data_IF_452777646743
#
_entry.id   IF_452777646743
#
_cell.length_a   1.000
_cell.length_b   1.000
_cell.length_c   1.000
_cell.angle_alpha   90.00
_cell.angle_beta   90.00
_cell.angle_gamma   90.00
#
_symmetry.space_group_name_H-M   'P 1'
#
loop_
_entity.id
_entity.type
_entity.pdbx_description
1 polymer ?
#
# COMPACT_ATOMS: atom_id res chain seq x y z
N UNK A 1 -4.90 -32.68 -5.54
CA UNK A 1 -5.26 -32.22 -3.82
C UNK A 1 -6.14 -32.28 -3.64
N UNK A 2 -6.49 -32.43 -2.36
CA UNK A 2 -7.93 -31.76 -1.88
C UNK A 2 -8.26 -29.91 -1.26
N UNK A 3 -9.74 -29.66 -1.07
CA UNK A 3 -9.16 -28.40 -0.76
C UNK A 3 -8.71 -28.24 0.64
N UNK A 4 -9.08 -29.29 1.58
CA UNK A 4 -8.39 -28.91 2.99
C UNK A 4 -6.77 -29.31 2.84
N UNK A 5 -6.40 -29.77 1.91
CA UNK A 5 -4.87 -29.83 1.66
C UNK A 5 -4.21 -28.63 1.21
N UNK A 6 -4.91 -27.98 0.36
CA UNK A 6 -4.62 -26.94 -0.54
C UNK A 6 -4.28 -25.43 0.73
N UNK A 7 -5.53 -25.81 1.69
CA UNK A 7 -5.87 -24.72 2.40
C UNK A 7 -4.75 -24.56 3.38
N UNK A 8 -4.42 -25.82 3.95
CA UNK A 8 -3.36 -26.77 4.85
C UNK A 8 -1.93 -25.90 4.63
N UNK A 9 -1.50 -26.53 3.31
CA UNK A 9 -0.77 -26.31 2.34
C UNK A 9 -0.12 -24.18 2.46
N UNK A 10 -1.19 -23.49 2.22
CA UNK A 10 -1.44 -22.23 2.03
C UNK A 10 -1.11 -21.58 3.25
N UNK A 11 -1.83 -22.03 4.55
CA UNK A 11 -1.54 -21.71 5.93
C UNK A 11 0.15 -21.90 6.28
N UNK A 12 0.37 -23.33 6.29
CA UNK A 12 1.91 -23.22 6.18
C UNK A 12 2.55 -22.20 5.61
N UNK A 13 2.73 -22.12 4.16
CA UNK A 13 3.38 -21.28 3.57
C UNK A 13 3.15 -19.91 4.51
N UNK A 14 1.94 -18.79 4.72
CA UNK A 14 1.81 -17.97 5.72
C UNK A 14 2.06 -17.77 6.92
N UNK A 15 2.29 -18.75 7.06
CA UNK A 15 3.10 -18.81 9.08
C UNK A 15 4.76 -18.93 8.43
N UNK A 16 5.71 -19.79 7.98
CA UNK A 16 7.09 -19.47 7.34
C UNK A 16 7.44 -18.03 7.09
N UNK A 17 6.02 -17.27 6.10
CA UNK A 17 6.59 -16.37 5.37
C UNK A 17 6.31 -14.78 6.82
N UNK A 18 6.21 -15.39 7.96
CA UNK A 18 5.31 -14.28 9.50
C UNK A 18 4.08 -13.69 9.00
N UNK A 19 3.42 -13.83 7.88
CA UNK A 19 2.35 -12.94 7.44
C UNK A 19 1.52 -13.88 8.40
N UNK A 20 1.31 -14.65 8.79
CA UNK A 20 0.14 -15.30 9.46
C UNK A 20 0.73 -15.76 11.31
N UNK A 21 0.89 -15.37 12.23
CA UNK A 21 0.98 -15.36 13.11
C UNK A 21 0.79 -16.26 14.49
N UNK A 22 -1.10 -15.27 14.96
CA UNK A 22 -1.87 -15.05 15.91
C UNK A 22 -2.71 -16.82 15.66
N UNK A 23 -2.77 -17.81 17.10
CA UNK A 23 -3.79 -19.05 16.68
C UNK A 23 -5.19 -18.81 16.36
N UNK A 24 -5.43 -17.93 16.84
CA UNK A 24 -7.12 -17.56 16.43
C UNK A 24 -7.28 -17.17 14.63
N UNK A 25 -6.08 -16.25 14.13
CA UNK A 25 -6.32 -15.79 12.95
C UNK A 25 -5.78 -17.16 12.02
N UNK A 26 -5.00 -18.17 12.62
CA UNK A 26 -4.53 -19.19 11.84
C UNK A 26 -6.09 -20.04 11.86
N UNK A 27 -6.58 -20.22 12.88
CA UNK A 27 -7.66 -20.89 13.16
C UNK A 27 -8.74 -20.56 11.86
N UNK A 28 -9.12 -19.31 11.63
CA UNK A 28 -9.75 -18.56 10.87
C UNK A 28 -9.34 -18.68 9.20
N UNK A 29 -7.74 -18.95 8.71
CA UNK A 29 -7.61 -19.23 7.57
C UNK A 29 -7.59 -20.69 7.54
N UNK A 30 -7.91 -21.42 8.21
CA UNK A 30 -7.81 -23.16 8.05
C UNK A 30 -9.39 -23.50 8.11
N UNK A 31 -10.15 -22.63 8.59
CA UNK A 31 -11.33 -22.72 8.29
C UNK A 31 -12.57 -22.16 6.86
N UNK A 32 -12.29 -20.86 6.69
CA UNK A 32 -12.83 -20.54 5.38
C UNK A 32 -12.84 -20.69 4.03
N UNK A 33 -13.33 -21.13 3.76
CA UNK A 33 -13.24 -21.92 2.45
C UNK A 33 -13.24 -20.39 0.92
N UNK A 34 -12.01 -19.86 1.08
CA UNK A 34 -11.99 -18.91 0.13
C UNK A 34 -12.01 -18.94 -1.32
N UNK A 35 -11.97 -20.29 -1.93
CA UNK A 35 -12.24 -20.61 -3.81
C UNK A 35 -13.33 -20.16 -3.99
N UNK A 36 -14.65 -20.64 -2.76
CA UNK A 36 -15.53 -20.46 -3.20
C UNK A 36 -16.49 -18.98 -3.23
N UNK A 37 -15.59 -17.90 -3.11
CA UNK A 37 -15.99 -16.22 -3.88
C UNK A 37 -15.49 -16.10 -4.93
N UNK A 38 -14.81 -17.03 -6.01
CA UNK A 38 -14.15 -16.87 -6.97
C UNK A 38 -14.33 -18.72 -8.01
N UNK A 39 -15.64 -19.06 -7.64
CA UNK A 39 -15.92 -20.52 -8.39
C UNK A 39 -15.29 -20.31 -9.39
N UNK A 40 -15.48 -19.20 -10.50
CA UNK A 40 -14.93 -19.49 -11.85
C UNK A 40 -13.38 -19.37 -11.91
N UNK A 41 -12.75 -19.50 -10.61
CA UNK A 41 -11.52 -19.29 -10.69
C UNK A 41 -10.89 -20.92 -10.36
N UNK A 42 -9.66 -21.91 -11.29
CA UNK A 42 -8.99 -22.74 -10.40
C UNK A 42 -8.96 -22.48 -9.30
N UNK A 43 -9.52 -24.08 -8.46
CA UNK A 43 -9.56 -23.83 -6.67
C UNK A 43 -8.24 -23.95 -6.52
N UNK A 44 -7.17 -24.45 -6.99
CA UNK A 44 -5.89 -24.33 -6.23
C UNK A 44 -4.69 -23.35 -6.60
N UNK A 45 -5.25 -21.92 -7.94
CA UNK A 45 -4.90 -20.80 -7.95
C UNK A 45 -5.43 -20.08 -6.83
N UNK A 46 -6.59 -20.36 -5.54
CA UNK A 46 -7.45 -19.17 -5.15
C UNK A 46 -6.31 -19.03 -4.06
N UNK A 47 -5.50 -20.63 -3.62
CA UNK A 47 -4.88 -21.00 -2.28
C UNK A 47 -3.45 -20.53 -2.59
N UNK A 48 -2.42 -20.14 -3.45
CA UNK A 48 -1.43 -19.25 -3.81
C UNK A 48 -1.50 -18.22 -3.07
N UNK A 49 -0.73 -18.01 -1.99
CA UNK A 49 0.12 -17.60 -1.00
C UNK A 49 -0.20 -15.87 -1.65
N UNK A 50 0.34 -15.33 -2.57
CA UNK A 50 1.26 -14.19 -3.49
C UNK A 50 -0.10 -14.06 -4.75
N UNK A 51 -1.08 -14.47 -4.61
CA UNK A 51 -2.00 -15.07 -6.30
C UNK A 51 -3.25 -14.38 -5.62
N UNK A 52 -2.94 -12.81 -5.99
CA UNK A 52 -4.42 -11.99 -6.09
C UNK A 52 -5.21 -12.30 -7.32
N UNK A 53 -6.90 -12.85 -6.91
CA UNK A 53 -7.75 -12.68 -8.12
C UNK A 53 -8.13 -11.82 -8.67
N UNK A 54 -7.66 -10.71 -9.98
CA UNK A 54 -8.90 -9.90 -10.06
C UNK A 54 -9.95 -10.05 -10.75
N UNK A 55 -11.20 -9.51 -10.18
CA UNK A 55 -12.54 -9.75 -10.62
C UNK A 55 -13.38 -8.89 -11.51
N UNK A 56 -12.64 -7.38 -11.83
CA UNK A 56 -12.88 -6.09 -12.19
C UNK A 56 -12.26 -5.10 -12.62
N UNK A 57 -12.44 -4.98 -14.33
CA UNK A 57 -11.22 -4.12 -14.85
C UNK A 57 -12.21 -3.02 -15.54
N UNK A 58 -11.68 -1.77 -15.45
CA UNK A 58 -12.37 -0.71 -16.52
C UNK A 58 -12.06 -1.17 -17.68
N UNK A 59 -12.49 -0.13 -18.74
CA UNK A 59 -11.63 -0.13 -20.17
C UNK A 59 -10.25 0.15 -20.44
N UNK A 60 -10.26 0.57 -19.81
CA UNK A 60 -8.55 0.66 -20.04
C UNK A 60 -7.32 -0.40 -19.22
N UNK A 61 -7.86 -1.20 -18.73
CA UNK A 61 -7.21 -2.33 -18.31
C UNK A 61 -6.84 -1.73 -16.33
N UNK A 62 -7.45 -0.81 -16.34
CA UNK A 62 -7.15 -0.42 -14.58
C UNK A 62 -8.14 -1.83 -13.90
N UNK A 63 -7.26 -2.41 -13.04
CA UNK A 63 -7.93 -3.42 -11.96
C UNK A 63 -8.98 -2.17 -10.83
N UNK A 64 -10.13 -2.76 -10.95
CA UNK A 64 -10.77 -2.02 -9.86
C UNK A 64 -11.38 -2.85 -8.69
N UNK A 65 -11.84 -4.31 -8.85
CA UNK A 65 -11.90 -5.62 -7.82
C UNK A 65 -10.68 -6.52 -7.68
N UNK A 66 -10.66 -7.13 -6.97
CA UNK A 66 -9.71 -8.21 -6.57
C UNK A 66 -10.50 -9.07 -5.58
N UNK A 67 -9.69 -9.96 -5.20
CA UNK A 67 -9.76 -10.95 -4.57
C UNK A 67 -8.52 -10.96 -3.92
N UNK A 68 -8.32 -10.34 -2.81
CA UNK A 68 -6.36 -10.18 -2.71
C UNK A 68 -5.63 -11.50 -2.27
N UNK A 69 -4.55 -11.54 -2.32
CA UNK A 69 -3.55 -12.20 -2.28
C UNK A 69 -3.45 -12.70 -0.59
N UNK A 70 -3.71 -14.01 -0.13
CA UNK A 70 -4.00 -14.74 0.91
C UNK A 70 -2.74 -14.07 1.91
N UNK A 71 -1.94 -13.82 1.38
CA UNK A 71 -0.71 -13.05 2.31
C UNK A 71 -1.39 -11.53 2.69
N UNK A 72 -1.45 -10.89 1.84
CA UNK A 72 -1.40 -9.45 1.84
C UNK A 72 -3.22 -9.68 3.10
N UNK A 73 -4.01 -10.20 3.10
CA UNK A 73 -5.14 -10.67 4.12
C UNK A 73 -4.73 -11.01 5.39
N UNK A 74 -3.98 -11.75 5.47
CA UNK A 74 -3.12 -12.07 6.82
C UNK A 74 -2.07 -11.08 7.35
N UNK A 75 -1.71 -10.29 6.70
CA UNK A 75 -1.02 -9.41 6.91
C UNK A 75 -1.84 -8.16 7.30
N UNK A 76 -2.74 -7.85 7.16
CA UNK A 76 -4.23 -6.71 7.51
C UNK A 76 -4.62 -7.29 8.50
N UNK A 77 -5.07 -8.70 8.61
CA UNK A 77 -5.98 -9.23 9.97
C UNK A 77 -4.82 -9.20 11.42
N UNK A 78 -4.15 -9.84 10.71
CA UNK A 78 -2.85 -9.57 11.90
C UNK A 78 -2.24 -8.38 12.76
N UNK A 79 -2.37 -7.16 11.64
CA UNK A 79 -2.28 -5.72 11.86
C UNK A 79 -3.55 -5.22 12.55
N UNK A 80 -4.76 -5.80 12.31
CA UNK A 80 -5.64 -5.27 12.84
C UNK A 80 -6.05 -5.71 14.19
N UNK A 81 -4.88 -6.46 14.85
CA UNK A 81 -5.46 -7.21 16.39
C UNK A 81 -6.99 -7.18 16.73
N UNK A 82 -7.65 -8.22 15.44
CA UNK A 82 -8.82 -8.48 15.71
C UNK A 82 -9.11 -9.36 16.92
N UNK A 83 -10.32 -9.52 18.08
CA UNK A 83 -10.61 -10.67 19.07
C UNK A 83 -11.84 -10.77 19.08
N UNK A 84 -11.96 -11.63 19.75
CA UNK A 84 -13.16 -12.07 19.97
C UNK A 84 -14.51 -10.87 20.70
N UNK A 85 -15.64 -11.01 20.23
CA UNK A 85 -16.55 -9.95 20.64
C UNK A 85 -16.93 -8.93 20.32
N UNK A 86 -15.51 -8.35 19.30
CA UNK A 86 -15.41 -6.96 18.45
C UNK A 86 -16.14 -6.90 17.66
N UNK A 87 -16.87 -5.17 17.34
CA UNK A 87 -17.07 -4.76 16.40
C UNK A 87 -16.15 -4.55 15.21
N UNK A 88 -16.51 -5.00 13.80
CA UNK A 88 -15.40 -4.70 12.72
C UNK A 88 -16.21 -4.10 11.86
N UNK A 89 -15.48 -2.98 11.34
CA UNK A 89 -16.12 -2.74 9.96
C UNK A 89 -14.70 -2.80 8.87
N UNK A 90 -15.52 -3.76 7.57
CA UNK A 90 -14.62 -3.69 6.70
C UNK A 90 -14.85 -2.85 5.02
N UNK A 91 -14.41 -1.73 4.81
CA UNK A 91 -14.13 -1.39 3.32
C UNK A 91 -13.48 -1.54 2.44
N UNK A 92 -14.33 -1.71 1.31
CA UNK A 92 -14.32 -2.52 0.02
C UNK A 92 -14.13 -4.18 0.08
N UNK A 93 -14.98 -4.38 0.47
CA UNK A 93 -14.97 -6.12 0.51
C UNK A 93 -16.02 -7.01 -0.41
N UNK A 94 -15.48 -8.29 -1.09
CA UNK A 94 -15.95 -9.44 -1.94
C UNK A 94 -16.29 -10.41 -0.94
N UNK A 95 -16.17 -10.00 0.18
CA UNK A 95 -16.58 -11.78 1.13
C UNK A 95 -16.04 -12.29 1.86
N UNK A 96 -14.25 -12.62 1.36
CA UNK A 96 -13.39 -13.67 1.51
C UNK A 96 -13.15 -13.04 3.25
N UNK A 97 -12.61 -11.63 3.50
CA UNK A 97 -12.32 -11.23 3.95
C UNK A 97 -12.81 -11.20 5.48
N UNK A 98 -14.39 -10.37 5.55
CA UNK A 98 -15.28 -10.40 5.96
C UNK A 98 -15.58 -12.01 6.45
N UNK A 99 -15.60 -12.93 5.78
CA UNK A 99 -15.42 -14.45 6.69
C UNK A 99 -14.39 -14.49 7.47
N UNK A 100 -13.50 -14.17 7.16
CA UNK A 100 -12.38 -14.28 7.93
C UNK A 100 -12.81 -13.70 9.19
N UNK A 101 -12.98 -12.36 9.41
CA UNK A 101 -13.52 -11.32 10.65
C UNK A 101 -14.40 -12.01 11.06
N UNK A 102 -15.08 -12.35 10.05
CA UNK A 102 -16.59 -13.00 11.43
C UNK A 102 -16.23 -14.50 12.09
N UNK A 103 -15.40 -15.55 11.54
CA UNK A 103 -14.39 -16.69 12.34
C UNK A 103 -13.99 -16.22 13.70
N UNK A 104 -13.24 -14.90 13.38
CA UNK A 104 -12.09 -14.26 14.48
C UNK A 104 -13.03 -13.64 15.54
N UNK A 105 -14.12 -13.20 15.53
CA UNK A 105 -14.73 -11.98 16.17
C UNK A 105 -15.50 -13.25 17.05
N UNK A 106 -15.65 -14.17 16.41
CA UNK A 106 -16.76 -15.11 17.02
C UNK A 106 -18.41 -14.96 17.01
N UNK A 107 -19.11 -15.56 18.05
CA UNK A 107 -20.88 -15.30 18.16
C UNK A 107 -21.15 -13.86 18.37
N UNK A 108 -20.19 -13.52 19.12
CA UNK A 108 -20.92 -12.11 20.07
C UNK A 108 -20.60 -11.03 19.29
N UNK A 109 -19.87 -11.72 18.45
CA UNK A 109 -19.16 -10.03 17.83
C UNK A 109 -19.74 -9.77 16.68
N UNK A 110 -19.52 -8.71 15.51
CA UNK A 110 -20.47 -8.42 14.76
C UNK A 110 -19.58 -7.99 13.16
N UNK A 111 -19.30 -8.31 12.31
CA UNK A 111 -18.77 -7.60 10.94
C UNK A 111 -19.62 -6.77 10.34
N UNK A 112 -19.38 -5.75 9.70
CA UNK A 112 -20.05 -5.18 8.78
C UNK A 112 -18.95 -4.74 7.54
N UNK A 113 -19.41 -5.13 6.54
CA UNK A 113 -18.80 -5.10 5.25
C UNK A 113 -19.21 -3.90 4.46
N UNK A 114 -18.74 -3.08 3.77
CA UNK A 114 -19.13 -1.97 2.80
C UNK A 114 -18.64 -2.31 1.46
N UNK A 115 -18.89 -1.91 0.27
CA UNK A 115 -18.34 -1.70 -0.64
C UNK A 115 -19.54 -0.40 -1.96
N UNK A 116 -18.83 0.00 -2.57
CA UNK A 116 -19.51 1.03 -3.44
C UNK A 116 -20.22 0.39 -4.66
N UNK A 117 -19.40 -1.03 -4.86
CA UNK A 117 -19.94 -1.28 -6.22
C UNK A 117 -20.82 -2.37 -6.14
N UNK A 118 -22.35 -2.81 -6.54
CA UNK A 118 -23.44 -3.60 -6.17
C UNK A 118 -22.75 -5.00 -7.09
N UNK A 119 -22.01 -5.04 -7.88
CA UNK A 119 -21.51 -6.27 -8.53
C UNK A 119 -20.65 -7.13 -7.28
N UNK A 120 -19.77 -6.13 -6.43
CA UNK A 120 -18.86 -6.73 -4.90
C UNK A 120 -19.63 -7.29 -4.24
N UNK A 121 -20.79 -5.98 -3.59
CA UNK A 121 -21.92 -6.80 -2.33
C UNK A 121 -22.81 -7.88 -2.82
N UNK A 122 -23.00 -8.00 -3.85
CA UNK A 122 -23.85 -9.08 -4.62
C UNK A 122 -22.95 -10.45 -4.81
N UNK A 123 -21.73 -10.51 -4.92
CA UNK A 123 -20.46 -11.76 -4.65
C UNK A 123 -20.56 -11.99 -3.39
N UNK A 124 -20.58 -11.01 -2.10
CA UNK A 124 -20.36 -11.23 -0.98
C UNK A 124 -21.65 -11.98 -0.36
N UNK A 125 -22.68 -11.65 -0.89
CA UNK A 125 -24.34 -12.44 -0.67
C UNK A 125 -24.52 -13.58 -1.21
N UNK A 126 -23.78 -14.00 -1.96
CA UNK A 126 -23.80 -15.30 -2.93
C UNK A 126 -22.53 -16.13 -2.05
N UNK A 127 -21.49 -15.72 -1.55
CA UNK A 127 -20.49 -16.23 -0.96
C UNK A 127 -21.11 -17.07 0.47
N UNK A 128 -21.11 -15.82 1.34
CA UNK A 128 -21.42 -15.73 3.06
C UNK A 128 -21.77 -16.46 3.23
N UNK A 129 -23.09 -17.14 2.59
CA UNK A 129 -24.03 -18.43 3.10
C UNK A 129 -23.38 -19.33 3.34
N UNK A 130 -22.99 -20.04 1.62
CA UNK A 130 -21.82 -20.74 2.13
C UNK A 130 -20.75 -21.13 2.87
N UNK A 131 -20.64 -20.29 3.65
CA UNK A 131 -19.61 -20.59 4.90
C UNK A 131 -20.34 -20.74 6.24
N UNK A 132 -21.87 -20.17 6.04
CA UNK A 132 -21.96 -20.10 7.71
C UNK A 132 -21.87 -18.81 8.13
N UNK A 133 -21.41 -17.80 7.67
CA UNK A 133 -21.43 -16.62 8.34
C UNK A 133 -22.36 -15.21 7.79
N UNK A 134 -23.30 -15.94 6.91
CA UNK A 134 -24.26 -15.12 6.41
C UNK A 134 -25.17 -14.07 7.86
N UNK A 135 -25.38 -14.83 8.80
CA UNK A 135 -26.06 -14.01 9.94
C UNK A 135 -25.42 -12.86 10.86
N UNK A 136 -24.28 -13.02 10.67
CA UNK A 136 -22.69 -12.55 11.47
C UNK A 136 -22.17 -11.17 10.57
N UNK A 137 -22.28 -11.61 9.32
CA UNK A 137 -21.65 -10.48 8.37
C UNK A 137 -22.90 -9.28 7.91
N UNK A 138 -22.83 -8.07 7.93
CA UNK A 138 -23.67 -6.94 7.60
C UNK A 138 -23.33 -6.63 5.98
N UNK A 139 -24.06 -6.98 5.18
CA UNK A 139 -22.91 -6.33 3.99
C UNK A 139 -24.08 -5.08 4.10
N UNK A 140 -23.42 -3.93 3.27
CA UNK A 140 -23.87 -2.38 2.85
C UNK A 140 -23.07 -1.92 1.14
N UNK A 141 -24.19 -1.77 0.62
CA UNK A 141 -23.33 -1.07 -0.66
C UNK A 141 -23.85 0.31 -0.27
N UNK A 142 -22.73 1.06 -0.20
CA UNK A 142 -22.08 2.40 -0.22
C UNK A 142 -21.11 3.12 -0.44
N UNK A 143 -20.77 3.93 -0.45
CA UNK A 143 -19.34 4.99 -0.31
C UNK A 143 -18.64 4.59 0.63
N UNK A 144 -17.40 4.02 0.82
CA UNK A 144 -16.97 3.54 1.83
C UNK A 144 -16.23 5.28 2.74
N UNK A 145 -16.27 6.11 1.88
CA UNK A 145 -15.35 7.18 1.97
C UNK A 145 -16.48 7.34 3.48
N UNK A 146 -17.71 7.07 3.83
CA UNK A 146 -18.64 7.13 5.12
C UNK A 146 -18.72 6.19 5.79
N UNK A 147 -18.13 5.52 5.94
CA UNK A 147 -18.31 4.63 6.68
C UNK A 147 -19.08 3.94 6.46
N UNK A 148 -19.77 3.07 7.90
CA UNK A 148 -21.20 2.52 7.79
C UNK A 148 -21.53 2.92 9.35
N UNK A 149 -22.03 4.32 9.18
CA UNK A 149 -22.59 4.79 10.67
C UNK A 149 -24.12 4.14 11.50
N UNK A 150 -24.86 3.53 10.89
CA UNK A 150 -26.04 2.57 11.51
C UNK A 150 -25.54 1.46 12.57
N UNK A 151 -24.43 1.16 12.12
CA UNK A 151 -23.57 0.33 12.75
C UNK A 151 -22.26 0.44 13.64
N UNK A 152 -22.15 1.98 13.74
CA UNK A 152 -20.85 2.18 14.62
C UNK A 152 -21.45 2.10 16.14
N UNK A 153 -20.42 2.23 17.48
CA UNK A 153 -19.26 2.53 16.95
C UNK A 153 -18.45 1.15 16.30
N UNK A 154 -17.06 1.16 16.07
CA UNK A 154 -16.28 0.26 16.09
C UNK A 154 -15.32 -0.19 16.69
N UNK A 155 -14.78 -1.45 17.40
CA UNK A 155 -13.37 -1.59 17.60
C UNK A 155 -12.58 -1.66 16.82
N UNK A 156 -12.62 -1.90 15.31
CA UNK A 156 -11.22 -1.91 14.36
C UNK A 156 -11.94 -1.61 13.15
N UNK A 157 -11.82 -0.98 12.37
CA UNK A 157 -11.49 -0.62 10.85
C UNK A 157 -10.95 -0.97 10.36
N UNK A 158 -10.69 -1.92 8.87
CA UNK A 158 -10.10 -2.44 7.99
C UNK A 158 -10.41 -1.89 6.95
N UNK A 159 -9.63 -1.21 6.14
CA UNK A 159 -9.55 -0.62 4.70
C UNK A 159 -9.01 -1.61 3.61
N UNK A 160 -9.36 -2.21 3.23
CA UNK A 160 -9.07 -2.75 1.60
C UNK A 160 -9.39 -2.17 0.15
N UNK A 161 -8.92 -1.22 0.42
CA UNK A 161 -8.48 -0.08 -1.28
C UNK A 161 -7.54 0.38 -0.22
N UNK A 162 -6.73 1.29 -1.27
CA UNK A 162 -5.88 2.04 -1.36
C UNK A 162 -6.64 3.32 -1.48
N UNK A 163 -6.59 4.21 -0.22
CA UNK A 163 -6.78 5.92 0.22
C UNK A 163 -5.87 6.48 0.49
N UNK A 164 -5.75 8.18 -0.17
CA UNK A 164 -5.15 8.68 -0.34
C UNK A 164 -5.22 10.07 0.97
N UNK A 165 -6.68 9.73 2.04
CA UNK A 165 -6.57 10.37 2.79
C UNK A 165 -7.44 9.55 4.17
N UNK A 166 -7.48 10.18 4.95
CA UNK A 166 -8.14 9.09 6.23
C UNK A 166 -9.48 9.82 6.47
N UNK A 167 -10.57 9.39 5.99
CA UNK A 167 -11.99 10.66 5.98
C UNK A 167 -12.36 10.50 7.17
N UNK A 168 -12.83 11.85 8.03
CA UNK A 168 -13.43 11.70 9.52
C UNK A 168 -14.48 10.80 10.17
N UNK A 169 -14.91 10.47 8.58
CA UNK A 169 -16.18 9.27 9.14
C UNK A 169 -15.87 7.95 9.59
N UNK A 170 -14.70 7.62 9.16
CA UNK A 170 -13.51 6.72 9.96
C UNK A 170 -13.42 6.90 11.29
N UNK A 171 -12.91 7.65 11.82
CA UNK A 171 -12.08 7.85 12.86
C UNK A 171 -13.30 8.35 14.05
N UNK A 172 -14.14 9.39 13.49
CA UNK A 172 -15.97 9.34 14.11
C UNK A 172 -16.70 8.50 14.77
N UNK A 173 -16.24 6.94 13.73
CA UNK A 173 -17.03 6.08 13.89
C UNK A 173 -16.05 4.98 14.93
N UNK A 174 -14.77 4.82 15.20
CA UNK A 174 -14.05 4.21 15.85
C UNK A 174 -14.03 4.64 17.02
N UNK A 175 -13.71 3.82 18.15
CA UNK A 175 -14.16 3.84 19.62
C UNK A 175 -12.37 4.39 19.81
N UNK A 176 -12.19 5.21 20.89
CA UNK A 176 -10.95 5.77 21.41
C UNK A 176 -10.38 4.22 22.04
N UNK A 177 -9.00 4.40 21.53
CA UNK A 177 -8.09 3.38 21.55
C UNK A 177 -8.52 2.15 20.38
N UNK A 178 -9.38 2.53 19.83
CA UNK A 178 -9.70 1.99 18.34
C UNK A 178 -8.68 1.77 17.37
N UNK A 179 -8.76 0.34 16.74
CA UNK A 179 -7.63 0.58 15.73
C UNK A 179 -8.12 0.48 13.83
N UNK A 180 -7.54 1.32 13.50
CA UNK A 180 -7.55 1.36 11.85
C UNK A 180 -6.31 1.10 11.37
N UNK A 181 -6.59 -0.27 10.15
CA UNK A 181 -5.61 -0.51 9.39
C UNK A 181 -5.92 0.08 7.69
N UNK A 182 -5.16 0.72 7.17
CA UNK A 182 -5.63 1.50 6.14
C UNK A 182 -4.12 1.22 5.13
N UNK A 183 -4.39 0.62 3.57
CA UNK A 183 -3.30 0.85 2.53
C UNK A 183 -3.35 2.23 2.47
N UNK A 184 -2.76 3.19 3.04
CA UNK A 184 -2.47 4.83 2.76
C UNK A 184 -1.53 4.90 1.95
N UNK A 185 -1.65 5.64 0.72
CA UNK A 185 -1.10 6.45 -0.35
C UNK A 185 -0.73 7.85 0.36
N UNK A 186 1.33 7.34 0.60
CA UNK A 186 1.62 8.89 0.93
C UNK A 186 3.29 9.24 -0.32
N UNK A 187 2.68 10.34 -1.07
CA UNK A 187 3.84 10.32 -2.03
C UNK A 187 4.47 9.68 -2.97
N UNK A 188 2.83 8.23 -3.61
CA UNK A 188 2.93 7.66 -4.63
C UNK A 188 2.96 6.39 -3.88
N UNK A 189 3.54 6.31 -2.83
CA UNK A 189 4.32 5.37 -1.97
C UNK A 189 3.23 4.33 -1.22
N UNK A 190 2.45 3.41 -1.52
CA UNK A 190 1.82 2.55 -0.39
C UNK A 190 1.83 1.54 0.71
N UNK A 191 1.73 1.77 1.76
CA UNK A 191 1.59 0.72 3.26
C UNK A 191 0.51 0.65 3.64
N UNK A 192 -0.04 -0.36 4.03
CA UNK A 192 -0.53 -0.63 5.27
C UNK A 192 -0.04 -0.16 6.52
N UNK A 193 -0.77 0.71 6.73
CA UNK A 193 -0.50 1.64 8.15
C UNK A 193 -1.40 0.96 9.33
N UNK A 194 -0.90 0.55 10.61
CA UNK A 194 -1.96 0.29 11.43
C UNK A 194 -1.36 1.53 12.54
N UNK A 195 -3.05 2.04 13.17
CA UNK A 195 -3.13 3.14 13.89
C UNK A 195 -4.03 2.65 14.86
N UNK A 196 -3.66 3.42 16.34
CA UNK A 196 -4.29 3.03 17.69
C UNK A 196 -5.09 5.14 17.45
N UNK A 197 -6.15 5.17 17.61
CA UNK A 197 -6.51 6.25 17.72
C UNK A 197 -6.48 6.67 19.36
N UNK A 198 -5.84 8.19 19.20
CA UNK A 198 -5.85 8.72 20.63
C UNK A 198 -6.69 10.18 20.58
N UNK A 199 -8.01 10.02 20.87
CA UNK A 199 -8.54 11.29 20.71
C UNK A 199 -9.21 11.54 18.97
N UNK A 200 -8.40 12.72 18.84
CA UNK A 200 -8.49 13.23 16.96
C UNK A 200 -7.55 12.81 16.39
N UNK A 201 -6.43 11.98 16.72
CA UNK A 201 -5.15 11.61 16.55
C UNK A 201 -5.64 10.60 16.08
N UNK A 202 -4.42 9.59 15.12
CA UNK A 202 -4.50 8.31 14.69
C UNK A 202 -2.56 8.57 14.99
N UNK A 203 -2.08 7.08 15.81
CA UNK A 203 -0.83 6.83 16.32
C UNK A 203 -0.01 5.99 15.43
N UNK A 204 0.04 5.43 14.35
CA UNK A 204 0.92 4.38 13.97
C UNK A 204 1.87 3.70 15.14
N UNK A 205 1.55 1.98 15.00
CA UNK A 205 2.27 1.26 15.31
C UNK A 205 3.04 0.57 14.35
N UNK A 206 2.53 0.72 13.06
CA UNK A 206 3.78 -0.27 12.09
C UNK A 206 3.00 0.15 11.11
N UNK A 207 3.78 -0.49 9.80
CA UNK A 207 3.29 -0.57 8.30
C UNK A 207 3.96 -1.44 7.91
N UNK A 208 3.58 -1.89 6.73
CA UNK A 208 4.15 -2.77 6.00
C UNK A 208 4.00 -2.69 4.36
N UNK A 209 4.71 -2.89 3.59
CA UNK A 209 4.57 -2.48 1.76
C UNK A 209 3.39 -3.33 1.47
N UNK A 210 2.53 -2.96 0.67
CA UNK A 210 1.16 -3.62 -0.28
C UNK A 210 1.04 -2.92 -1.21
N UNK A 211 -0.15 -3.86 -2.10
CA UNK A 211 -0.44 -2.85 -3.15
C UNK A 211 -2.02 -3.08 -3.16
N UNK A 212 -2.72 -2.01 -3.40
CA UNK A 212 -4.23 -2.44 -3.22
C UNK A 212 -4.52 -1.58 -4.93
N UNK A 213 -6.02 -1.84 -5.15
CA UNK A 213 -7.44 -1.26 -6.00
C UNK A 213 -6.97 0.39 -5.44
N UNK A 214 -7.44 1.16 -6.35
CA UNK A 214 -7.93 2.53 -6.13
C UNK A 214 -8.78 2.56 -5.22
N UNK A 215 -8.61 3.36 -4.56
CA UNK A 215 -10.32 4.11 -3.46
C UNK A 215 -11.27 4.41 -4.60
N UNK A 216 -12.74 4.37 -4.88
CA UNK A 216 -13.44 4.91 -5.34
C UNK A 216 -14.82 5.45 -4.70
N UNK A 217 -15.47 6.50 -5.47
CA UNK A 217 -16.37 7.58 -4.59
C UNK A 217 -15.58 8.92 -4.31
N UNK A 218 -16.34 9.76 -3.48
CA UNK A 218 -15.94 10.82 -2.55
C UNK A 218 -14.43 10.73 -2.74
N UNK A 219 -13.70 9.89 -2.40
CA UNK A 219 -12.19 9.70 -1.36
C UNK A 219 -11.44 9.45 -2.48
N UNK A 220 -12.05 9.11 -4.01
CA UNK A 220 -11.02 8.61 -4.88
C UNK A 220 -10.46 9.68 -5.57
N UNK A 221 -8.83 9.36 -5.31
CA UNK A 221 -7.81 10.63 -5.62
C UNK A 221 -6.94 9.54 -6.60
N UNK A 222 -6.99 9.84 -7.94
CA UNK A 222 -5.94 9.13 -9.31
C UNK A 222 -4.59 9.71 -9.01
N UNK A 223 -3.93 9.22 -9.59
CA UNK A 223 -2.38 9.02 -9.31
C UNK A 223 -2.30 9.57 -10.68
N UNK A 224 -1.83 10.90 -11.31
CA UNK A 224 -1.21 11.80 -12.11
C UNK A 224 -0.36 10.80 -13.27
N UNK A 225 -0.41 10.54 -13.87
CA UNK A 225 0.73 9.85 -14.98
C UNK A 225 1.26 11.08 -16.03
N UNK A 226 2.61 11.57 -15.99
CA UNK A 226 2.91 12.44 -16.82
C UNK A 226 3.95 11.87 -17.80
N UNK A 227 3.95 11.34 -19.10
CA UNK A 227 4.66 10.39 -19.95
C UNK A 227 5.39 11.55 -20.36
N UNK A 228 6.77 11.06 -19.92
CA UNK A 228 8.44 12.10 -20.42
C UNK A 228 8.92 11.23 -21.74
N UNK A 229 8.18 9.80 -22.15
CA UNK A 229 8.77 9.46 -23.68
C UNK A 229 7.17 8.30 -23.66
N UNK A 230 7.18 8.60 -24.84
CA UNK A 230 5.88 8.21 -25.40
C UNK A 230 5.92 7.45 -26.67
N UNK A 231 7.11 6.23 -26.75
CA UNK A 231 7.10 5.04 -27.86
C UNK A 231 6.16 3.54 -27.22
N UNK A 232 5.65 3.32 -28.05
CA UNK A 232 4.45 2.14 -27.68
C UNK A 232 6.03 0.68 -27.14
N UNK A 233 5.65 0.63 -26.08
CA UNK A 233 6.82 -1.06 -25.62
C UNK A 233 7.85 0.03 -25.25
N UNK A 234 8.18 1.28 -25.49
CA UNK A 234 9.03 2.14 -24.72
C UNK A 234 8.39 3.60 -23.60
N UNK A 235 7.58 3.27 -23.56
CA UNK A 235 7.27 4.27 -22.62
C UNK A 235 7.88 4.60 -20.90
N UNK A 236 8.15 5.86 -21.01
CA UNK A 236 8.63 6.53 -19.48
C UNK A 236 7.73 7.80 -19.39
N UNK A 237 7.13 7.57 -17.74
CA UNK A 237 6.64 8.58 -17.04
C UNK A 237 7.22 8.70 -15.67
N UNK A 238 6.08 9.67 -15.16
CA UNK A 238 5.94 9.79 -13.56
C UNK A 238 5.02 9.62 -13.21
N UNK A 239 4.82 9.04 -12.20
CA UNK A 239 3.18 8.97 -11.35
C UNK A 239 3.77 10.13 -10.12
N UNK A 240 2.59 11.13 -10.31
CA UNK A 240 2.69 12.52 -9.23
C UNK A 240 1.55 11.99 -8.48
N UNK A 241 1.65 12.05 -6.94
CA UNK A 241 0.92 12.55 -5.74
C UNK A 241 1.11 13.21 -5.25
N UNK A 242 0.57 14.82 -5.30
CA UNK A 242 1.52 15.76 -4.65
C UNK A 242 2.40 16.12 -4.48
N UNK A 243 2.71 16.07 -6.16
CA UNK A 243 4.12 17.01 -6.84
C UNK A 243 3.23 18.07 -7.70
N UNK A 244 4.51 18.71 -8.08
CA UNK A 244 4.10 19.86 -9.10
C UNK A 244 4.72 19.27 -10.56
N UNK A 245 3.90 19.80 -11.67
CA UNK A 245 3.99 19.56 -12.89
C UNK A 245 5.80 19.82 -13.33
N UNK A 246 6.14 18.19 -14.02
CA UNK A 246 7.11 18.58 -14.49
C UNK A 246 7.62 19.14 -15.83
N UNK A 247 8.56 19.86 -16.32
CA UNK A 247 8.85 20.35 -17.29
C UNK A 247 8.91 19.16 -18.30
N UNK A 248 8.09 18.53 -19.23
CA UNK A 248 8.04 17.14 -19.68
C UNK A 248 8.96 17.45 -21.06
N UNK A 249 9.39 18.22 -21.33
CA UNK A 249 10.35 18.54 -23.13
C UNK A 249 11.52 18.60 -22.65
N UNK A 250 12.11 19.40 -21.39
CA UNK A 250 13.36 19.28 -20.57
C UNK A 250 13.30 18.05 -20.27
N UNK A 251 12.68 17.10 -19.89
CA UNK A 251 12.59 15.99 -19.02
C UNK A 251 13.06 15.00 -20.21
N UNK A 252 12.22 14.84 -20.90
CA UNK A 252 12.31 14.08 -22.23
C UNK A 252 13.68 14.18 -23.16
N UNK A 253 14.53 15.73 -23.28
CA UNK A 253 15.52 15.64 -23.39
C UNK A 253 16.36 15.31 -22.53
N UNK A 254 16.41 15.23 -21.65
CA UNK A 254 17.45 14.80 -20.37
C UNK A 254 17.60 13.34 -20.05
N UNK A 255 16.58 12.89 -20.27
CA UNK A 255 16.65 11.12 -20.56
C UNK A 255 17.01 10.56 -22.30
N UNK A 256 16.98 11.69 -23.01
CA UNK A 256 17.96 11.37 -24.30
C UNK A 256 19.52 11.25 -24.10
N UNK A 257 20.05 12.51 -23.51
CA UNK A 257 21.32 13.21 -22.91
C UNK A 257 22.07 11.95 -22.77
N UNK A 258 23.07 12.09 -22.28
CA UNK A 258 24.52 10.82 -21.02
C UNK A 258 23.72 10.97 -19.43
N UNK A 259 23.57 9.90 -18.54
CA UNK A 259 23.87 10.05 -17.20
C UNK A 259 24.82 10.17 -16.73
N UNK A 260 24.58 10.37 -15.35
CA UNK A 260 25.60 10.17 -14.17
C UNK A 260 25.59 9.40 -13.57
N UNK A 261 26.77 8.48 -12.84
CA UNK A 261 26.19 7.61 -11.82
C UNK A 261 26.76 8.28 -10.37
N UNK A 262 25.62 7.74 -9.56
CA UNK A 262 26.29 8.66 -8.28
C UNK A 262 26.27 6.91 -6.95
N UNK A 263 27.37 6.57 -6.46
CA UNK A 263 27.29 4.97 -5.72
C UNK A 263 27.74 5.86 -4.28
N UNK A 264 26.52 4.90 -3.21
CA UNK A 264 27.19 5.25 -2.10
C UNK A 264 27.40 5.15 -0.91
N UNK A 265 28.35 3.70 -1.27
CA UNK A 265 29.22 2.67 -0.75
C UNK A 265 28.17 1.89 0.60
N UNK A 266 26.63 1.93 0.23
CA UNK A 266 25.68 1.66 1.23
C UNK A 266 25.48 0.28 0.63
N UNK A 267 25.75 -1.06 0.88
CA UNK A 267 24.62 -2.02 0.39
C UNK A 267 24.01 -2.89 1.63
N UNK A 268 23.21 -3.67 0.77
CA UNK A 268 21.70 -4.50 1.14
C UNK A 268 21.92 -5.60 0.83
N UNK A 269 21.55 -6.71 1.66
CA UNK A 269 21.30 -8.21 1.09
C UNK A 269 20.02 -7.84 0.13
N UNK A 270 19.89 -8.99 -0.75
CA UNK A 270 19.16 -10.05 -1.67
C UNK A 270 17.32 -9.56 -1.38
N UNK A 271 17.29 -10.02 -0.15
CA UNK A 271 16.09 -10.21 0.18
C UNK A 271 15.86 -8.69 1.11
N UNK A 272 16.46 -8.13 0.96
CA UNK A 272 16.05 -6.72 2.50
C UNK A 272 15.47 -5.66 1.42
N UNK A 273 14.19 -5.60 2.50
CA UNK A 273 13.78 -4.15 1.75
C UNK A 273 13.85 -2.75 2.03
N UNK A 274 13.78 -2.22 0.31
CA UNK A 274 14.03 -0.78 0.22
C UNK A 274 12.81 0.22 1.01
N UNK A 275 11.77 -0.21 1.28
CA UNK A 275 10.73 0.56 1.73
C UNK A 275 10.68 1.70 2.84
N UNK A 276 11.55 1.17 3.81
CA UNK A 276 12.60 2.49 4.79
C UNK A 276 12.86 3.63 4.33
N UNK A 277 14.23 3.09 3.26
CA UNK A 277 14.88 3.81 3.00
C UNK A 277 14.02 4.90 1.22
N UNK A 278 13.13 4.36 0.48
CA UNK A 278 11.88 4.99 -0.17
C UNK A 278 11.40 6.13 0.41
N UNK A 279 10.64 6.07 1.97
CA UNK A 279 10.01 6.42 2.69
C UNK A 279 10.60 7.43 3.01
N UNK A 280 12.03 7.24 3.61
CA UNK A 280 12.90 7.97 4.16
C UNK A 280 13.48 9.47 3.09
N UNK A 281 13.21 8.75 1.86
CA UNK A 281 13.35 9.65 0.68
C UNK A 281 11.97 10.63 0.57
N UNK A 282 11.09 10.56 0.67
CA UNK A 282 9.68 10.57 0.51
C UNK A 282 9.52 11.90 1.78
N UNK A 283 10.12 11.58 2.70
CA UNK A 283 10.18 12.79 3.94
C UNK A 283 11.51 14.09 3.70
N UNK A 284 12.17 13.72 3.12
CA UNK A 284 13.42 14.64 3.17
C UNK A 284 13.53 15.67 1.80
N UNK A 285 12.66 15.04 0.74
CA UNK A 285 12.91 15.74 -0.33
C UNK A 285 11.40 16.15 -1.02
N UNK A 286 11.14 17.60 -1.32
CA UNK A 286 9.69 18.08 -1.99
C UNK A 286 9.39 17.41 -3.12
N UNK A 287 9.76 17.42 -4.35
CA UNK A 287 9.94 16.83 -5.36
C UNK A 287 10.22 15.47 -6.00
N UNK A 288 9.55 14.33 -5.43
CA UNK A 288 9.91 12.98 -5.26
C UNK A 288 8.94 12.06 -6.28
N UNK A 289 8.57 12.35 -7.21
CA UNK A 289 7.27 11.54 -8.04
C UNK A 289 8.33 9.99 -7.90
N UNK A 290 7.32 9.15 -8.69
CA UNK A 290 7.76 7.91 -8.94
C UNK A 290 8.01 7.52 -10.02
N UNK A 291 9.01 7.24 -10.89
CA UNK A 291 9.41 6.90 -12.17
C UNK A 291 8.98 5.60 -12.48
N UNK A 292 8.49 5.32 -13.51
CA UNK A 292 7.74 4.13 -13.98
C UNK A 292 7.85 4.12 -15.56
N UNK A 293 8.36 2.79 -16.34
CA UNK A 293 9.10 2.42 -17.46
C UNK A 293 8.90 0.70 -17.49
N UNK A 294 8.83 1.11 -19.30
CA UNK A 294 8.34 -0.58 -19.63
C UNK A 294 9.70 -0.96 -19.92
N UNK A 295 9.56 -2.25 -20.02
CA UNK A 295 11.05 -3.27 -20.70
C UNK A 295 11.66 -2.42 -21.69
N UNK A 296 10.75 -2.25 -22.53
CA UNK A 296 11.96 -1.93 -24.09
C UNK A 296 12.79 -0.48 -23.61
N UNK A 297 12.19 0.45 -22.69
CA UNK A 297 12.61 1.51 -22.36
C UNK A 297 13.93 1.72 -21.95
N UNK A 298 14.47 0.00 -21.02
CA UNK A 298 15.38 -0.37 -19.99
C UNK A 298 15.91 -0.94 -21.41
N UNK A 299 15.19 -1.85 -22.21
CA UNK A 299 16.58 -2.10 -23.51
C UNK A 299 17.17 -0.98 -24.41
N UNK A 300 16.69 -0.35 -24.64
CA UNK A 300 17.15 1.11 -25.31
C UNK A 300 18.18 2.05 -24.07
N UNK A 301 17.93 1.68 -23.11
CA UNK A 301 18.70 2.03 -22.02
C UNK A 301 18.45 3.82 -21.53
N UNK A 302 17.46 3.76 -21.61
CA UNK A 302 16.90 5.20 -21.38
C UNK A 302 16.99 5.38 -19.79
N UNK A 303 16.07 3.91 -19.60
CA UNK A 303 16.69 3.60 -17.63
C UNK A 303 17.12 2.44 -17.32
N UNK A 304 17.80 2.28 -16.53
CA UNK A 304 17.96 1.46 -16.27
C UNK A 304 17.27 0.18 -15.13
N UNK A 305 16.28 0.40 -14.46
CA UNK A 305 15.33 -0.21 -13.79
C UNK A 305 14.11 -0.15 -14.18
N UNK A 306 13.32 -0.95 -13.69
CA UNK A 306 11.81 -1.09 -13.77
C UNK A 306 11.25 -1.70 -13.25
N UNK A 307 10.28 -1.10 -12.07
CA UNK A 307 9.13 -1.41 -11.11
C UNK A 307 7.75 -0.82 -10.96
N UNK A 308 7.35 -1.97 -11.24
CA UNK A 308 5.39 -1.86 -11.39
C UNK A 308 5.60 -1.33 -10.39
N UNK A 309 6.02 -0.54 -8.92
CA UNK A 309 5.52 0.02 -8.16
C UNK A 309 6.18 1.58 -8.11
N UNK A 310 6.95 1.88 -9.21
CA UNK A 310 7.95 2.60 -9.72
C UNK A 310 9.52 3.14 -8.67
N UNK A 311 9.96 3.81 -9.25
CA UNK A 311 11.08 4.04 -8.23
C UNK A 311 11.27 5.58 -7.64
N UNK A 312 11.39 6.04 -7.00
CA UNK A 312 11.86 7.27 -5.83
C UNK A 312 12.74 7.76 -7.26
N UNK A 313 12.43 9.00 -7.38
CA UNK A 313 12.64 9.91 -8.58
C UNK A 313 12.87 11.47 -8.32
N UNK A 314 14.06 12.05 -7.83
CA UNK A 314 14.12 13.86 -7.20
C UNK A 314 14.25 14.35 -8.89
N UNK A 315 13.15 15.41 -8.93
CA UNK A 315 12.98 16.33 -10.20
C UNK A 315 13.14 17.54 -9.78
N UNK A 316 13.95 18.09 -10.35
CA UNK A 316 14.60 19.70 -10.17
C UNK A 316 14.65 20.05 -11.43
N UNK A 317 13.86 20.80 -11.89
CA UNK A 317 13.45 22.02 -12.86
C UNK A 317 13.64 20.97 -14.63
N UNK A 318 15.14 20.73 -15.05
CA UNK A 318 15.27 20.37 -15.99
C UNK A 318 15.94 18.47 -15.91
N UNK A 319 16.19 18.50 -15.35
CA UNK A 319 17.21 17.28 -14.10
C UNK A 319 16.18 16.26 -13.80
N UNK A 320 16.47 14.95 -13.52
CA UNK A 320 16.18 14.07 -12.47
C UNK A 320 17.11 13.16 -12.13
N UNK A 321 16.75 12.53 -11.10
CA UNK A 321 17.67 11.78 -10.55
C UNK A 321 16.92 10.46 -9.81
N UNK A 322 17.19 9.08 -10.31
CA UNK A 322 16.46 8.19 -9.67
C UNK A 322 17.40 7.01 -9.10
N UNK A 323 16.31 6.21 -8.28
CA UNK A 323 17.41 5.41 -7.05
C UNK A 323 17.52 3.90 -8.48
N UNK A 324 19.12 3.76 -7.71
CA UNK A 324 20.33 3.14 -8.74
C UNK A 324 20.21 1.83 -7.81
N UNK A 325 20.37 0.69 -8.61
CA UNK A 325 21.16 -0.43 -7.57
C UNK A 325 22.58 -1.07 -8.88
N UNK A 326 23.55 -1.32 -7.73
CA UNK A 326 24.44 -2.51 -8.75
C UNK A 326 25.08 -3.76 -7.95
N UNK A 327 25.33 -4.77 -8.50
CA UNK A 327 25.89 -5.61 -7.64
C UNK A 327 27.29 -5.73 -7.33
N UNK A 328 27.64 -6.57 -6.00
CA UNK A 328 28.99 -6.26 -5.21
C UNK A 328 29.78 -7.24 -5.82
N UNK A 329 30.88 -7.27 -5.29
CA UNK A 329 31.95 -8.43 -5.32
C UNK A 329 31.29 -9.89 -4.41
N UNK A 330 30.50 -9.82 -3.57
CA UNK A 330 29.13 -10.20 -2.78
C UNK A 330 28.16 -10.92 -3.68
N UNK A 331 27.80 -12.07 -4.09
CA UNK A 331 27.18 -11.68 -5.36
C UNK A 331 25.52 -12.03 -4.32
N UNK A 332 25.33 -12.00 -3.21
CA UNK A 332 23.66 -11.18 -2.39
C UNK A 332 23.80 -10.31 -1.78
N UNK A 333 24.77 -9.23 -2.69
CA UNK A 333 24.27 -7.93 -1.87
C UNK A 333 24.45 -7.15 -3.42
N UNK A 334 23.99 -6.04 -2.59
CA UNK A 334 24.00 -4.05 -4.09
C UNK A 334 24.56 -3.65 -3.17
N UNK A 335 24.81 -2.92 -3.88
CA UNK A 335 24.80 -0.98 -3.84
C UNK A 335 24.19 -0.49 -4.09
N UNK A 336 23.73 0.42 -3.22
CA UNK A 336 22.70 1.53 -3.36
C UNK A 336 22.85 2.37 -4.20
N UNK A 337 22.57 3.58 -5.46
CA UNK A 337 23.16 4.38 -6.09
C UNK A 337 22.01 5.33 -6.49
N UNK A 338 22.35 6.82 -7.57
CA UNK A 338 21.69 7.00 -8.17
C UNK A 338 22.07 7.03 -10.05
N UNK A 339 21.33 7.31 -10.81
CA UNK A 339 21.18 7.68 -12.26
C UNK A 339 20.53 9.19 -12.15
N UNK A 340 21.43 9.89 -12.92
CA UNK A 340 20.88 11.00 -12.82
C UNK A 340 20.96 11.72 -13.90
N UNK A 341 20.03 12.73 -15.08
CA UNK A 341 19.79 12.85 -15.85
C UNK A 341 19.78 14.44 -15.99
N UNK A 342 19.71 15.07 -17.64
CA UNK A 342 20.06 16.69 -17.52
C UNK A 342 21.07 17.28 -16.91
N UNK A 343 20.69 18.77 -16.88
CA UNK A 343 21.80 19.68 -16.73
C UNK A 343 22.56 19.38 -15.66
N UNK A 344 21.35 19.46 -14.65
CA UNK A 344 21.62 19.40 -13.13
C UNK A 344 22.10 18.20 -12.32
N UNK A 345 22.11 17.18 -13.25
CA UNK A 345 22.24 15.46 -12.96
C UNK A 345 23.29 15.48 -11.62
N UNK A 346 24.47 15.73 -11.66
CA UNK A 346 25.58 15.24 -10.56
C UNK A 346 24.68 15.71 -9.50
N UNK A 347 24.41 17.40 -9.35
CA UNK A 347 24.18 17.79 -7.75
C UNK A 347 23.04 17.32 -7.32
N UNK A 348 21.90 16.66 -7.98
CA UNK A 348 20.82 15.78 -8.00
C UNK A 348 21.14 14.40 -7.33
N UNK A 349 22.11 13.69 -7.77
CA UNK A 349 22.70 12.53 -7.52
C UNK A 349 23.35 12.39 -6.67
N UNK A 350 24.34 13.60 -6.40
CA UNK A 350 25.05 13.49 -4.87
C UNK A 350 24.13 13.72 -3.99
N UNK A 351 23.00 14.73 -3.96
CA UNK A 351 21.95 14.71 -2.76
C UNK A 351 20.97 13.69 -2.53
N UNK A 352 20.80 13.33 -3.72
CA UNK A 352 20.24 11.50 -3.36
C UNK A 352 21.21 10.50 -2.65
N UNK A 353 22.36 10.11 -3.64
CA UNK A 353 23.51 9.59 -2.52
C UNK A 353 23.89 10.05 -0.84
N UNK A 354 23.98 11.77 -0.50
CA UNK A 354 24.10 11.70 0.84
C UNK A 354 22.88 11.84 1.72
N UNK A 355 21.19 11.19 1.09
CA UNK A 355 20.32 11.01 1.62
C UNK A 355 20.47 9.27 1.86
N UNK A 356 21.03 8.59 1.15
CA UNK A 356 21.11 7.09 1.52
C UNK A 356 22.10 6.64 2.79
N UNK A 357 23.29 7.72 2.36
CA UNK A 357 24.14 7.53 3.54
C UNK A 357 23.56 7.79 4.74
N UNK A 358 22.50 9.13 4.78
CA UNK A 358 22.58 9.37 6.38
C UNK A 358 21.39 7.96 6.47
N UNK A 359 20.64 8.26 5.44
CA UNK A 359 19.24 6.75 5.96
C UNK A 359 20.33 5.71 6.31
N UNK A 360 21.16 5.05 5.51
CA UNK A 360 21.92 4.31 6.25
C UNK A 360 22.77 4.23 8.00
N UNK A 361 23.04 5.41 8.15
CA UNK A 361 23.52 5.61 9.71
C UNK A 361 22.76 5.95 10.40
N UNK A 362 21.12 6.27 10.30
CA UNK A 362 20.70 6.96 11.42
C UNK A 362 19.66 6.21 11.47
N UNK A 363 18.84 5.52 10.25
CA UNK A 363 17.41 5.03 10.15
C UNK A 363 17.45 4.03 9.61
N UNK A 364 18.11 3.07 9.31
CA UNK A 364 17.89 2.07 8.71
C UNK A 364 17.44 0.86 9.32
N UNK A 365 18.25 1.03 11.07
CA UNK A 365 17.48 0.31 12.32
C UNK A 365 16.28 0.52 12.80
N UNK A 366 15.83 1.95 12.54
CA UNK A 366 14.56 2.45 13.52
C UNK A 366 13.17 2.63 12.43
N UNK A 367 12.22 2.86 12.72
CA UNK A 367 10.87 2.80 11.72
C UNK A 367 10.62 4.49 12.21
N UNK A 368 9.82 5.24 10.91
CA UNK A 368 9.00 6.39 10.80
C UNK A 368 8.10 5.92 11.72
N UNK A 369 8.08 7.11 12.82
CA UNK A 369 6.44 7.02 12.80
C UNK A 369 5.44 8.30 12.04
N UNK A 370 4.08 8.01 12.12
CA UNK A 370 3.14 8.16 11.13
C UNK A 370 2.58 8.78 12.36
N UNK A 371 1.66 10.33 12.14
CA UNK A 371 0.75 10.47 12.98
C UNK A 371 -0.30 11.20 11.95
N UNK A 372 -2.10 11.26 12.34
CA UNK A 372 -2.60 11.60 11.49
C UNK A 372 -3.41 12.26 12.01
N UNK A 373 -3.53 13.30 11.93
CA UNK A 373 -4.45 14.70 12.42
C UNK A 373 -5.30 15.55 11.66
N UNK A 374 -6.70 15.68 12.28
CA UNK A 374 -7.66 16.49 11.62
C UNK A 374 -7.36 17.79 10.66
N UNK A 375 -8.16 17.76 9.89
CA UNK A 375 -7.49 18.85 8.71
C UNK A 375 -7.15 20.20 9.85
N UNK A 376 -6.61 21.12 9.33
CA UNK A 376 -6.37 22.44 10.29
C UNK A 376 -5.68 22.48 11.55
N UNK A 377 -5.32 21.50 12.02
CA UNK A 377 -4.11 21.31 13.61
C UNK A 377 -3.41 22.31 12.61
N UNK A 378 -3.10 23.27 13.60
CA UNK A 378 -1.83 23.79 14.14
C UNK A 378 -0.51 23.45 13.84
N UNK A 379 0.40 24.08 13.09
CA UNK A 379 1.77 23.31 12.87
C UNK A 379 2.44 23.00 14.78
N UNK A 380 1.94 23.98 15.72
CA UNK A 380 2.56 23.64 16.52
C UNK A 380 2.22 22.20 17.37
N UNK A 381 1.12 22.05 17.03
CA UNK A 381 0.51 20.49 17.72
C UNK A 381 0.77 19.48 16.69
N UNK A 382 1.77 19.78 15.78
CA UNK A 382 2.06 18.40 14.67
C UNK A 382 3.22 18.28 15.20
N UNK A 383 4.21 17.11 15.37
CA UNK A 383 4.83 16.16 15.55
C UNK A 383 6.19 16.67 14.80
N UNK A 384 7.80 17.19 15.19
CA UNK A 384 8.79 17.66 13.77
C UNK A 384 9.21 17.07 12.96
N UNK A 385 8.57 16.95 11.54
CA UNK A 385 8.83 16.01 10.78
C UNK A 385 8.47 16.54 9.32
N UNK A 386 8.09 15.53 8.10
CA UNK A 386 7.48 15.85 7.46
C UNK A 386 6.16 16.04 7.38
N UNK A 387 5.82 16.93 7.05
CA UNK A 387 3.75 16.89 7.10
C UNK A 387 3.35 17.05 5.35
N UNK A 388 2.34 16.35 5.12
CA UNK A 388 1.47 16.09 3.97
C UNK A 388 0.29 16.97 4.58
N UNK A 389 -0.23 17.59 3.52
CA UNK A 389 -1.53 18.07 4.09
C UNK A 389 -2.51 17.63 2.94
N UNK A 390 -3.49 16.94 3.33
CA UNK A 390 -4.90 16.04 2.75
C UNK A 390 -5.88 17.10 2.98
N UNK A 391 -7.37 16.68 2.13
CA UNK A 391 -8.37 17.30 2.25
C UNK A 391 -9.21 17.32 3.62
N UNK A 392 -8.72 16.08 4.09
CA UNK A 392 -9.78 15.44 5.63
C UNK A 392 -8.56 15.81 6.97
N UNK A 393 -6.98 15.58 6.10
CA UNK A 393 -6.05 15.32 7.29
C UNK A 393 -4.69 15.75 7.00
N UNK A 394 -4.22 16.21 8.21
CA UNK A 394 -2.68 16.46 8.39
C UNK A 394 -1.73 15.04 8.73
N UNK A 395 -0.99 14.60 7.68
CA UNK A 395 -0.34 13.30 8.01
C UNK A 395 1.47 13.85 8.12
N UNK A 396 1.46 13.41 9.30
CA UNK A 396 3.18 14.36 10.32
C UNK A 396 3.92 12.81 10.34
N UNK A 397 5.12 12.62 9.58
CA UNK A 397 6.26 11.31 9.81
C UNK A 397 7.21 11.92 10.13
N UNK A 398 7.34 11.72 11.19
CA UNK A 398 8.74 11.69 11.93
C UNK A 398 9.99 10.31 12.05
N UNK A 399 11.17 10.47 12.19
CA UNK A 399 12.27 9.36 12.18
C UNK A 399 12.95 9.27 13.70
N UNK A 400 13.37 8.25 14.38
CA UNK A 400 13.81 8.56 15.54
C UNK A 400 15.35 8.76 15.24
#
# INVERSE_FOLDING_TARGET
MSEQQLRDEMVGQLIGMGALRSSHVVAAFRKVPRHLATPEVDMARTYVAEHAVITKTDSGGVQLSSVSAPRIQAMQIEQADIRPGMRVLEIGSGGVNAAYLAEIVGKDGLVVTTDIDPEVTERAERFLPKTGYHDRVRIVTGDGEHGAPDHAPYDRIIVTVQAADIPPAWIDQLVDGGRLVVPLRMRGMTRTVAFVREGERMVSDGFELCGFVPMQGAGENRVRLVVLHDIEEEEVGLRLDDHPDPDTEALHAALHGPRVEAWSAVTLAGDESKEHLDLWLATVFDNLPLLIAKPGARARGLVDSVSPLGIPTLVERDSLAYRAVRPTDDPYRFELGAFGHGPGAQEIADRMIEQIQIWDREHRSHRAYIEVHPAGTPDDRLSEGRVMDRPHTRIAITWP
#
